data_IF_338866181644
#
_entry.id   IF_338866181644
#
_cell.length_a   1.000
_cell.length_b   1.000
_cell.length_c   1.000
_cell.angle_alpha   90.00
_cell.angle_beta   90.00
_cell.angle_gamma   90.00
#
_symmetry.space_group_name_H-M   'P 1'
#
loop_
_entity.id
_entity.type
_entity.pdbx_description
1 polymer ?
#
# COMPACT_ATOMS: atom_id res chain seq x y z
N UNK A 1 -5.82 22.50 -25.71
CA UNK A 1 -6.18 23.19 -24.16
C UNK A 1 -5.51 24.42 -23.82
N UNK A 2 -7.33 25.03 -24.36
CA UNK A 2 -6.62 27.02 -23.81
C UNK A 2 -7.16 27.02 -22.60
N UNK A 3 -5.91 27.59 -21.92
CA UNK A 3 -5.70 28.36 -21.14
C UNK A 3 -6.55 29.59 -20.97
N UNK A 4 -8.29 29.71 -20.66
CA UNK A 4 -8.87 30.84 -20.59
C UNK A 4 -8.42 31.93 -19.81
N UNK A 5 -7.51 32.74 -20.28
CA UNK A 5 -7.17 33.77 -19.18
C UNK A 5 -8.20 35.01 -18.93
N UNK A 6 -8.60 35.20 -17.84
CA UNK A 6 -9.49 35.96 -17.19
C UNK A 6 -9.01 36.46 -16.19
N UNK A 7 -8.94 38.06 -16.29
CA UNK A 7 -8.05 38.76 -15.15
C UNK A 7 -6.84 38.58 -14.46
N UNK A 8 -5.85 38.30 -15.63
CA UNK A 8 -4.75 38.05 -15.51
C UNK A 8 -3.92 37.26 -14.09
N UNK A 9 -4.76 36.51 -13.85
CA UNK A 9 -4.08 35.04 -12.99
C UNK A 9 -4.93 33.92 -13.08
N UNK A 10 -3.40 32.87 -13.62
CA UNK A 10 -3.97 31.41 -13.57
C UNK A 10 -5.18 31.42 -12.69
N UNK A 11 -6.07 31.21 -13.15
CA UNK A 11 -7.04 29.98 -12.61
C UNK A 11 -6.57 28.72 -11.78
N UNK A 12 -6.91 28.50 -10.78
CA UNK A 12 -6.78 27.42 -9.90
C UNK A 12 -7.24 26.17 -10.45
N UNK A 13 -6.96 24.81 -10.49
CA UNK A 13 -7.91 23.68 -10.67
C UNK A 13 -9.09 24.16 -10.30
N UNK A 14 -10.01 23.84 -10.43
CA UNK A 14 -11.25 23.82 -9.92
C UNK A 14 -12.04 22.32 -9.70
N UNK A 15 -12.63 22.08 -8.32
CA UNK A 15 -12.66 21.11 -8.05
C UNK A 15 -13.57 19.81 -8.62
N UNK A 16 -14.00 20.61 -9.90
CA UNK A 16 -14.75 19.93 -10.96
C UNK A 16 -13.72 19.03 -12.19
N UNK A 17 -12.35 19.64 -12.07
CA UNK A 17 -11.15 19.58 -12.77
C UNK A 17 -10.99 17.92 -12.16
N UNK A 18 -11.59 17.29 -12.62
CA UNK A 18 -10.93 15.61 -12.32
C UNK A 18 -9.53 15.69 -12.58
N UNK A 19 -8.93 15.07 -11.97
CA UNK A 19 -7.59 14.94 -12.50
C UNK A 19 -7.36 13.03 -13.42
N UNK A 20 -7.54 13.88 -14.68
CA UNK A 20 -7.54 12.29 -16.00
C UNK A 20 -6.74 12.45 -16.09
N UNK A 21 -5.92 11.33 -15.84
CA UNK A 21 -4.94 10.59 -16.16
C UNK A 21 -5.68 8.67 -16.82
N UNK A 22 -4.97 8.42 -17.91
CA UNK A 22 -5.48 7.41 -19.32
C UNK A 22 -4.04 6.38 -18.96
N UNK A 23 -4.11 5.44 -17.95
CA UNK A 23 -3.43 4.13 -17.51
C UNK A 23 -3.10 3.19 -19.00
N UNK A 24 -4.41 3.12 -19.45
CA UNK A 24 -4.61 2.02 -20.49
C UNK A 24 -4.39 2.70 -21.56
N UNK A 25 -3.94 4.05 -22.01
CA UNK A 25 -3.29 4.39 -23.13
C UNK A 25 -2.01 5.34 -23.08
N UNK A 26 -2.06 6.35 -22.06
CA UNK A 26 -0.76 6.72 -21.78
C UNK A 26 0.07 5.92 -21.24
N UNK A 27 0.87 5.20 -21.98
CA UNK A 27 2.25 3.85 -21.55
C UNK A 27 3.44 5.03 -21.21
N UNK A 28 3.47 5.31 -20.06
CA UNK A 28 4.63 6.26 -19.69
C UNK A 28 6.15 5.56 -19.39
N UNK A 29 6.68 5.86 -20.29
CA UNK A 29 8.18 5.54 -20.06
C UNK A 29 9.12 5.30 -18.69
N UNK A 30 10.03 4.74 -18.59
CA UNK A 30 10.63 5.07 -17.07
C UNK A 30 11.36 5.89 -16.96
N UNK A 31 11.77 6.82 -18.29
CA UNK A 31 12.80 8.19 -18.10
C UNK A 31 11.10 9.30 -17.86
N UNK A 32 10.09 9.06 -18.56
CA UNK A 32 9.24 10.26 -17.56
C UNK A 32 8.62 10.23 -16.78
N UNK A 33 8.72 8.74 -15.98
CA UNK A 33 8.43 8.16 -14.75
C UNK A 33 9.71 9.06 -13.92
N UNK A 34 10.52 8.72 -14.06
CA UNK A 34 11.87 9.72 -13.25
C UNK A 34 11.79 10.92 -13.56
N UNK A 35 11.63 11.80 -14.80
CA UNK A 35 11.89 13.42 -14.89
C UNK A 35 10.56 13.22 -14.23
N UNK A 36 9.29 12.84 -14.26
CA UNK A 36 8.53 13.52 -13.10
C UNK A 36 8.49 13.73 -11.67
N UNK A 37 9.08 12.15 -11.09
CA UNK A 37 9.49 12.18 -9.67
C UNK A 37 10.44 13.65 -9.74
N UNK A 38 11.41 13.57 -10.65
CA UNK A 38 12.12 14.81 -10.23
C UNK A 38 11.82 16.15 -10.22
N UNK A 39 10.72 16.46 -10.94
CA UNK A 39 9.92 17.28 -11.41
C UNK A 39 9.00 18.02 -9.59
N UNK A 40 8.48 16.46 -9.35
CA UNK A 40 7.84 16.65 -7.85
C UNK A 40 8.51 16.70 -6.40
N UNK A 41 10.24 16.67 -7.22
CA UNK A 41 10.97 16.81 -5.75
C UNK A 41 11.39 18.01 -5.73
N UNK A 42 11.50 18.75 -7.05
CA UNK A 42 11.88 20.47 -7.31
C UNK A 42 10.83 21.16 -6.43
N UNK A 43 9.57 20.90 -7.00
CA UNK A 43 8.79 21.50 -6.63
C UNK A 43 8.58 21.37 -4.90
N UNK A 44 8.66 20.22 -4.27
CA UNK A 44 8.30 19.98 -3.07
C UNK A 44 9.53 20.86 -2.74
N UNK A 45 10.71 20.89 -2.77
CA UNK A 45 11.51 21.48 -2.70
C UNK A 45 11.37 23.13 -2.04
N UNK A 46 10.51 23.55 -3.19
CA UNK A 46 10.45 25.10 -3.35
C UNK A 46 9.11 25.41 -2.25
N UNK A 47 8.45 24.69 -1.94
CA UNK A 47 7.10 24.66 -1.43
C UNK A 47 7.69 24.59 0.08
N UNK A 48 7.05 25.49 0.97
CA UNK A 48 7.11 26.14 2.27
C UNK A 48 5.90 25.33 2.68
N UNK A 49 4.98 25.13 2.14
CA UNK A 49 3.65 24.02 2.57
C UNK A 49 4.28 22.55 2.40
N UNK A 50 4.16 22.35 4.27
CA UNK A 50 4.24 21.09 4.36
C UNK A 50 2.84 20.20 3.89
N UNK A 51 3.38 18.76 2.88
CA UNK A 51 1.98 17.97 3.17
C UNK A 51 1.23 17.92 4.56
N UNK A 52 0.03 17.82 4.28
CA UNK A 52 -0.46 17.28 5.60
C UNK A 52 -0.43 16.23 6.00
N UNK A 53 -0.58 15.70 7.19
CA UNK A 53 -0.04 14.80 8.19
C UNK A 53 -1.15 13.71 7.76
N UNK A 54 -0.23 13.05 6.90
CA UNK A 54 -1.16 11.41 6.07
C UNK A 54 -1.83 10.38 7.51
N UNK A 55 -0.75 10.96 8.74
CA UNK A 55 -1.52 9.75 9.73
C UNK A 55 -2.38 10.28 10.32
N UNK A 56 -2.57 11.18 10.11
CA UNK A 56 -4.21 11.28 10.84
C UNK A 56 -5.14 10.89 10.47
N UNK A 57 -5.33 10.30 9.29
CA UNK A 57 -6.25 9.53 8.89
C UNK A 57 -6.42 7.88 9.03
N UNK A 58 -5.33 7.67 9.63
CA UNK A 58 -4.69 6.06 10.53
C UNK A 58 -5.12 6.49 11.42
N UNK A 59 -5.91 5.15 12.25
CA UNK A 59 -6.24 5.09 14.14
C UNK A 59 -4.92 5.36 14.71
N UNK A 60 -4.54 6.42 15.58
CA UNK A 60 -4.16 6.49 16.62
C UNK A 60 -3.36 5.31 17.17
N UNK A 61 -1.74 4.45 16.93
CA UNK A 61 -1.81 3.24 17.76
C UNK A 61 -2.38 3.61 19.13
N UNK A 62 -2.84 2.13 19.42
CA UNK A 62 -3.37 1.99 20.93
C UNK A 62 -2.39 2.25 22.15
N UNK A 63 -2.71 2.90 22.85
CA UNK A 63 -1.54 3.11 24.19
C UNK A 63 -1.39 2.00 24.50
N UNK A 64 -0.02 1.41 25.21
CA UNK A 64 0.13 0.12 25.85
C UNK A 64 -0.40 0.71 27.18
N UNK A 65 -1.35 0.16 27.99
CA UNK A 65 -1.34 0.18 29.22
C UNK A 65 -1.27 -1.44 30.03
N UNK A 66 -0.06 -1.09 30.96
CA UNK A 66 -0.56 -2.52 31.81
C UNK A 66 -0.68 -2.25 33.03
N UNK A 67 -1.48 -1.40 33.73
CA UNK A 67 -2.18 -1.10 34.78
C UNK A 67 -2.70 -2.53 35.47
N UNK A 68 -1.96 -2.54 36.80
CA UNK A 68 -2.20 -3.91 37.61
C UNK A 68 -1.60 -4.89 37.22
N UNK A 69 -0.68 -5.08 36.33
CA UNK A 69 0.25 -5.58 35.74
C UNK A 69 2.02 -5.57 35.98
N UNK A 70 2.70 -5.34 37.22
CA UNK A 70 3.95 -4.73 37.68
C UNK A 70 4.85 -6.25 36.87
N UNK A 71 4.20 -7.26 36.47
CA UNK A 71 5.27 -8.23 36.61
C UNK A 71 5.12 -7.93 34.29
N UNK A 72 4.34 -7.93 33.70
CA UNK A 72 4.27 -7.41 32.51
C UNK A 72 5.18 -5.43 31.89
N UNK A 73 5.10 -4.82 33.18
CA UNK A 73 5.39 -3.50 33.05
C UNK A 73 7.56 -3.83 33.22
N UNK A 74 7.55 -4.68 33.75
CA UNK A 74 9.00 -4.98 34.01
C UNK A 74 9.46 -5.73 32.65
N UNK A 75 9.07 -6.19 32.68
CA UNK A 75 9.08 -7.57 30.91
C UNK A 75 9.27 -6.58 29.91
N UNK A 76 8.12 -5.54 29.68
CA UNK A 76 8.06 -4.16 28.73
C UNK A 76 9.13 -3.29 28.91
N UNK A 77 9.18 -3.01 30.03
CA UNK A 77 10.68 -1.94 30.15
C UNK A 77 12.14 -3.50 29.76
N UNK A 78 12.71 -4.36 30.36
CA UNK A 78 13.53 -5.07 29.76
C UNK A 78 13.43 -5.49 28.42
N UNK A 79 12.61 -5.44 27.34
CA UNK A 79 12.30 -5.76 25.90
C UNK A 79 12.65 -4.26 25.28
N UNK A 80 11.89 -3.42 25.86
CA UNK A 80 12.80 -1.75 25.09
C UNK A 80 14.19 -1.44 25.28
N UNK A 81 14.58 -2.18 26.64
CA UNK A 81 16.14 -2.03 26.82
C UNK A 81 17.08 -3.21 26.24
N UNK A 82 16.46 -3.88 25.20
CA UNK A 82 17.22 -4.89 24.51
C UNK A 82 17.71 -5.82 25.17
N UNK A 83 17.85 -6.17 26.54
CA UNK A 83 18.56 -7.13 27.29
C UNK A 83 17.24 -8.35 26.55
N UNK A 84 18.35 -9.71 26.65
CA UNK A 84 17.60 -10.90 26.42
C UNK A 84 17.41 -11.55 28.04
N UNK A 85 16.52 -12.52 27.82
CA UNK A 85 15.60 -12.97 29.26
C UNK A 85 16.47 -14.13 29.61
N UNK A 86 16.46 -14.26 30.90
CA UNK A 86 17.54 -15.26 31.20
C UNK A 86 16.69 -17.11 30.95
N UNK A 87 17.74 -17.34 30.18
CA UNK A 87 17.22 -18.97 30.04
C UNK A 87 16.57 -19.94 31.36
N UNK A 88 15.13 -20.13 30.98
CA UNK A 88 14.51 -20.64 32.11
C UNK A 88 15.55 -22.06 32.19
N UNK A 89 15.46 -22.67 32.85
CA UNK A 89 16.72 -23.85 33.80
C UNK A 89 15.67 -25.21 33.39
N UNK A 90 15.10 -25.34 32.33
CA UNK A 90 14.32 -26.81 32.16
C UNK A 90 15.32 -28.01 32.65
N UNK A 91 16.51 -27.45 33.28
CA UNK A 91 17.23 -28.68 33.30
C UNK A 91 17.56 -29.26 34.79
N UNK A 92 16.69 -30.76 34.75
CA UNK A 92 16.75 -32.05 35.06
C UNK A 92 16.04 -32.59 35.34
N UNK A 93 15.02 -33.40 34.35
CA UNK A 93 14.19 -34.52 34.83
C UNK A 93 14.27 -35.51 34.77
N UNK A 94 15.70 -35.72 35.67
CA UNK A 94 16.27 -37.20 35.90
C UNK A 94 16.77 -36.47 37.11
N UNK A 95 16.16 -37.39 38.49
CA UNK A 95 16.42 -37.63 39.72
C UNK A 95 18.15 -37.67 39.91
N UNK A 96 18.51 -36.49 40.33
CA UNK A 96 20.42 -36.93 40.44
C UNK A 96 20.24 -37.13 41.56
N UNK A 97 21.05 -38.70 41.68
CA UNK A 97 21.63 -38.41 42.78
C UNK A 97 22.43 -37.32 43.49
N UNK A 98 22.30 -37.33 45.23
CA UNK A 98 23.67 -36.26 45.64
C UNK A 98 25.05 -36.29 45.15
N UNK A 99 25.05 -35.16 44.70
CA UNK A 99 26.87 -35.29 44.07
C UNK A 99 27.47 -35.66 45.04
N UNK A 100 28.60 -36.17 44.80
CA UNK A 100 29.79 -37.16 45.62
C UNK A 100 29.80 -36.65 46.49
N UNK A 101 30.09 -34.69 46.57
CA UNK A 101 30.74 -33.98 48.15
C UNK A 101 29.16 -34.06 49.07
N UNK A 102 27.92 -34.26 48.79
CA UNK A 102 26.59 -33.77 49.37
C UNK A 102 25.89 -35.44 50.11
N UNK A 103 26.85 -36.71 49.72
CA UNK A 103 26.40 -37.82 50.42
C UNK A 103 26.15 -37.69 51.75
N UNK A 104 26.95 -37.19 52.28
CA UNK A 104 26.47 -37.20 53.86
C UNK A 104 25.93 -36.59 54.49
N UNK A 105 25.25 -35.82 53.96
CA UNK A 105 23.82 -34.57 54.08
C UNK A 105 22.80 -35.55 54.15
N UNK A 106 22.11 -35.22 55.01
CA UNK A 106 20.48 -35.81 55.52
C UNK A 106 19.71 -34.83 54.39
N UNK A 107 19.76 -33.67 54.60
CA UNK A 107 18.93 -32.97 53.86
C UNK A 107 19.13 -33.20 52.60
N UNK A 108 20.46 -33.36 52.00
CA UNK A 108 20.51 -33.54 50.70
C UNK A 108 19.96 -35.26 49.64
N UNK A 109 19.57 -35.85 50.71
CA UNK A 109 19.04 -36.96 50.51
C UNK A 109 17.55 -36.95 50.39
N UNK A 110 17.00 -35.84 51.60
CA UNK A 110 15.85 -36.03 51.37
C UNK A 110 14.97 -34.88 50.05
N UNK A 111 15.55 -33.66 49.65
CA UNK A 111 15.50 -33.25 48.26
C UNK A 111 15.76 -34.01 47.20
N UNK A 112 16.17 -34.96 47.34
CA UNK A 112 16.63 -35.91 46.42
C UNK A 112 15.32 -36.83 46.45
N UNK A 113 15.09 -37.21 47.35
CA UNK A 113 13.41 -38.06 47.53
C UNK A 113 12.81 -37.84 47.13
N UNK A 114 12.60 -36.32 47.49
CA UNK A 114 11.15 -35.52 46.97
C UNK A 114 10.95 -34.91 45.59
N UNK A 115 12.23 -34.91 45.06
CA UNK A 115 12.70 -34.63 43.53
C UNK A 115 12.12 -35.81 43.25
N UNK A 116 12.68 -37.20 43.08
CA UNK A 116 12.18 -38.38 42.83
C UNK A 116 10.93 -38.65 42.88
N UNK A 117 10.13 -38.40 44.25
CA UNK A 117 8.65 -38.65 44.29
C UNK A 117 7.75 -38.00 43.24
N UNK A 118 8.27 -36.09 43.28
CA UNK A 118 7.73 -35.08 42.27
C UNK A 118 7.52 -35.84 41.07
N UNK A 119 8.84 -36.46 40.53
CA UNK A 119 8.99 -36.86 38.84
C UNK A 119 8.33 -38.02 38.73
N UNK A 120 7.97 -39.38 39.72
CA UNK A 120 7.27 -40.07 39.84
C UNK A 120 5.85 -40.43 39.49
N UNK A 121 5.61 -39.07 40.16
CA UNK A 121 4.11 -38.22 40.34
C UNK A 121 3.63 -37.18 38.46
N UNK A 122 4.65 -36.99 38.08
CA UNK A 122 4.97 -36.21 36.70
C UNK A 122 4.81 -37.42 35.76
N UNK A 123 5.57 -38.05 35.64
CA UNK A 123 6.05 -39.48 34.48
C UNK A 123 4.08 -40.43 34.63
N UNK A 124 3.46 -40.46 35.85
CA UNK A 124 2.52 -41.18 35.90
C UNK A 124 1.22 -40.31 35.28
N UNK A 125 1.08 -38.96 35.27
CA UNK A 125 0.30 -37.58 34.70
C UNK A 125 0.97 -37.83 33.12
N UNK A 126 2.29 -37.66 33.03
CA UNK A 126 2.22 -38.08 31.60
C UNK A 126 1.55 -39.48 30.90
N UNK A 127 1.91 -40.47 31.80
CA UNK A 127 1.31 -41.40 30.82
C UNK A 127 -0.25 -41.58 30.71
N UNK A 128 -1.01 -40.93 31.89
CA UNK A 128 -2.29 -40.90 31.56
C UNK A 128 -2.99 -39.88 30.23
N UNK A 129 -1.66 -38.68 30.38
CA UNK A 129 -2.31 -37.59 29.39
C UNK A 129 -1.32 -38.47 27.51
N UNK A 130 -0.68 -39.49 27.79
CA UNK A 130 -0.69 -40.43 26.92
C UNK A 130 -1.85 -40.95 26.17
N UNK A 131 -2.33 -41.82 27.25
CA UNK A 131 -3.65 -42.46 27.07
C UNK A 131 -4.52 -41.63 26.36
N UNK A 132 -4.94 -40.93 26.97
CA UNK A 132 -5.68 -39.93 26.46
C UNK A 132 -5.80 -39.52 25.02
N UNK A 133 -4.54 -38.75 24.70
CA UNK A 133 -3.86 -38.61 23.59
C UNK A 133 -4.26 -39.97 22.40
N UNK A 134 -3.45 -40.87 22.51
CA UNK A 134 -3.32 -42.58 21.90
C UNK A 134 -5.26 -42.33 21.94
N UNK A 135 -5.82 -42.44 22.57
CA UNK A 135 -7.30 -42.69 22.98
C UNK A 135 -8.40 -41.23 21.82
N UNK A 136 -8.31 -39.98 21.96
CA UNK A 136 -8.70 -39.08 21.39
C UNK A 136 -7.94 -38.09 20.35
N UNK A 137 -6.89 -38.13 20.19
CA UNK A 137 -5.76 -37.26 19.76
C UNK A 137 -6.37 -37.26 17.92
N UNK A 138 -6.44 -38.50 17.76
CA UNK A 138 -6.61 -38.72 16.22
C UNK A 138 -8.31 -38.25 15.69
N UNK A 139 -8.77 -38.46 16.49
CA UNK A 139 -10.23 -37.54 16.08
C UNK A 139 -9.91 -35.49 16.84
N UNK A 140 -9.35 -35.51 17.40
CA UNK A 140 -9.51 -34.26 18.03
C UNK A 140 -8.40 -33.49 16.54
N UNK A 141 -7.54 -34.26 16.61
CA UNK A 141 -6.96 -33.84 15.31
C UNK A 141 -7.74 -33.86 13.79
N UNK A 142 -8.59 -34.93 13.50
CA UNK A 142 -8.98 -34.64 12.38
C UNK A 142 -10.34 -33.57 12.30
N UNK A 143 -10.93 -33.46 13.38
CA UNK A 143 -11.64 -32.16 13.58
C UNK A 143 -11.13 -31.00 13.19
N UNK A 144 -9.90 -30.50 14.11
CA UNK A 144 -9.19 -29.36 13.92
C UNK A 144 -8.60 -29.25 12.21
N UNK A 145 -7.99 -30.41 11.26
CA UNK A 145 -7.62 -29.95 9.83
C UNK A 145 -9.00 -30.23 9.72
N UNK A 146 -10.31 -30.05 9.94
CA UNK A 146 -11.49 -30.15 9.03
C UNK A 146 -11.60 -28.68 9.54
N UNK A 147 -11.62 -27.93 10.47
CA UNK A 147 -12.19 -26.64 10.51
C UNK A 147 -10.65 -25.63 10.14
N UNK A 148 -9.50 -26.51 9.61
CA UNK A 148 -8.64 -25.57 9.04
C UNK A 148 -9.26 -25.45 7.83
N UNK A 149 -8.81 -26.88 6.95
CA UNK A 149 -9.88 -26.70 5.58
C UNK A 149 -10.76 -25.56 5.23
N UNK A 150 -11.91 -26.00 6.11
CA UNK A 150 -13.02 -25.06 6.03
C UNK A 150 -12.54 -23.28 6.12
N UNK A 151 -11.89 -22.86 7.17
CA UNK A 151 -11.16 -21.68 6.98
C UNK A 151 -10.35 -21.39 5.61
N UNK A 152 -9.69 -22.35 5.51
CA UNK A 152 -8.79 -22.04 4.12
C UNK A 152 -9.74 -22.18 2.93
N UNK A 153 -10.76 -22.39 2.57
CA UNK A 153 -11.79 -22.14 1.24
C UNK A 153 -12.56 -21.23 1.68
N UNK A 154 -13.02 -20.77 3.26
CA UNK A 154 -12.74 -19.25 3.10
C UNK A 154 -12.41 -17.98 2.67
N UNK A 155 -11.56 -18.27 3.33
CA UNK A 155 -10.57 -17.21 2.65
C UNK A 155 -9.80 -17.23 1.19
N UNK A 156 -9.79 -18.62 0.48
CA UNK A 156 -9.34 -18.51 -0.85
C UNK A 156 -10.77 -18.27 -1.83
N UNK A 157 -11.81 -18.70 -0.89
CA UNK A 157 -13.06 -17.65 -1.59
C UNK A 157 -12.82 -16.24 -1.73
N UNK A 158 -12.60 -15.65 -0.61
CA UNK A 158 -12.59 -13.90 -0.39
C UNK A 158 -11.55 -13.29 -1.11
N UNK A 159 -10.80 -14.02 -1.53
CA UNK A 159 -9.59 -13.95 -2.51
C UNK A 159 -10.03 -13.79 -4.13
N UNK A 160 -10.73 -14.78 -4.27
CA UNK A 160 -11.00 -15.04 -5.78
C UNK A 160 -12.38 -14.01 -5.79
N UNK A 161 -13.43 -13.80 -4.81
CA UNK A 161 -13.91 -12.86 -5.41
C UNK A 161 -13.48 -11.15 -5.59
N UNK A 162 -12.84 -10.85 -4.38
CA UNK A 162 -11.92 -10.01 -4.52
C UNK A 162 -10.87 -9.52 -6.26
N UNK A 163 -10.57 -10.72 -6.26
CA UNK A 163 -10.11 -11.24 -7.87
C UNK A 163 -10.79 -10.33 -8.69
N UNK A 164 -11.75 -10.96 -8.84
CA UNK A 164 -13.09 -10.89 -9.90
C UNK A 164 -13.53 -9.25 -9.58
N UNK A 165 -13.97 -8.89 -8.26
CA UNK A 165 -13.80 -7.32 -8.38
C UNK A 165 -12.67 -6.36 -8.91
N UNK A 166 -11.48 -6.89 -8.95
CA UNK A 166 -10.46 -5.49 -9.20
C UNK A 166 -10.69 -6.13 -10.75
N UNK A 167 -10.87 -7.82 -11.75
CA UNK A 167 -10.55 -7.73 -12.64
C UNK A 167 -11.95 -6.78 -13.59
N UNK A 168 -13.35 -6.74 -12.84
CA UNK A 168 -14.54 -6.20 -13.33
C UNK A 168 -14.13 -4.80 -13.53
N UNK A 169 -13.63 -3.99 -12.46
CA UNK A 169 -12.97 -2.68 -12.32
C UNK A 169 -12.21 -2.41 -13.82
N UNK A 170 -11.26 -3.34 -13.55
CA UNK A 170 -10.00 -3.00 -14.28
C UNK A 170 -10.54 -3.01 -15.93
N UNK A 171 -11.53 -4.29 -16.51
CA UNK A 171 -12.51 -4.26 -17.75
C UNK A 171 -13.20 -2.97 -17.87
N UNK A 172 -14.17 -2.49 -16.77
CA UNK A 172 -14.86 -1.01 -17.04
C UNK A 172 -14.04 -0.39 -17.44
N UNK A 173 -12.66 0.13 -16.47
CA UNK A 173 -11.73 1.24 -16.57
C UNK A 173 -11.39 0.95 -18.25
N UNK A 174 -10.34 0.13 -18.61
CA UNK A 174 -10.20 0.14 -20.02
C UNK A 174 -11.22 0.43 -21.41
N UNK A 175 -12.31 -0.19 -21.18
CA UNK A 175 -13.41 0.12 -21.92
C UNK A 175 -13.94 1.47 -21.96
N UNK A 176 -13.79 2.15 -20.67
CA UNK A 176 -14.36 3.48 -20.30
C UNK A 176 -13.00 4.46 -21.39
N UNK A 177 -11.90 3.99 -20.86
CA UNK A 177 -10.70 4.29 -21.57
C UNK A 177 -10.34 4.54 -22.79
N UNK A 178 -11.04 3.47 -23.77
CA UNK A 178 -11.16 2.96 -25.42
C UNK A 178 -11.91 4.03 -25.75
N UNK A 179 -13.41 4.28 -25.50
CA UNK A 179 -14.28 5.07 -25.90
C UNK A 179 -13.98 6.34 -25.69
N UNK A 180 -13.11 6.75 -24.56
CA UNK A 180 -12.51 8.47 -24.63
C UNK A 180 -11.86 8.79 -25.68
N UNK A 181 -10.43 7.40 -25.79
CA UNK A 181 -9.58 7.90 -26.87
C UNK A 181 -10.00 7.94 -28.72
N UNK A 182 -11.11 7.60 -28.44
CA UNK A 182 -11.92 7.55 -30.12
C UNK A 182 -12.34 8.94 -30.31
N UNK A 183 -13.14 9.47 -29.35
CA UNK A 183 -13.24 10.89 -29.13
C UNK A 183 -12.23 12.24 -29.18
N UNK A 184 -11.23 11.37 -28.27
CA UNK A 184 -9.57 12.68 -28.35
C UNK A 184 -9.72 12.63 -29.54
N UNK A 185 -9.19 11.46 -30.32
CA UNK A 185 -9.00 11.17 -32.10
C UNK A 185 -9.79 12.17 -32.70
N UNK A 186 -11.20 11.83 -32.79
CA UNK A 186 -11.91 12.54 -33.56
C UNK A 186 -11.52 14.21 -33.43
N UNK A 187 -11.58 14.39 -31.98
CA UNK A 187 -11.39 15.62 -31.66
C UNK A 187 -10.41 16.74 -32.04
N UNK A 188 -9.15 15.64 -32.07
CA UNK A 188 -7.70 16.29 -32.67
C UNK A 188 -7.61 16.62 -33.85
N UNK A 189 -8.52 15.26 -34.95
CA UNK A 189 -8.67 15.39 -36.03
C UNK A 189 -9.03 16.95 -36.88
N UNK A 190 -10.33 17.09 -35.96
CA UNK A 190 -11.01 18.25 -35.59
C UNK A 190 -10.47 19.60 -35.69
N UNK A 191 -9.48 19.62 -34.94
CA UNK A 191 -8.71 20.58 -34.51
C UNK A 191 -7.56 20.90 -35.19
N UNK A 192 -6.87 19.78 -35.98
CA UNK A 192 -6.13 20.01 -36.97
C UNK A 192 -6.73 20.36 -38.37
N UNK A 193 -7.47 20.18 -38.63
CA UNK A 193 -8.48 20.81 -39.49
C UNK A 193 -9.28 22.12 -39.66
N UNK A 194 -9.21 22.27 -38.26
CA UNK A 194 -10.12 23.77 -37.79
C UNK A 194 -8.96 25.11 -38.26
N UNK A 195 -7.38 24.15 -37.71
CA UNK A 195 -6.20 25.16 -37.42
C UNK A 195 -5.56 25.03 -39.06
N UNK A 196 -5.86 24.46 -39.74
CA UNK A 196 -4.97 24.35 -41.22
C UNK A 196 -6.20 25.56 -42.17
N UNK A 197 -7.32 25.33 -41.80
CA UNK A 197 -8.77 26.60 -42.56
C UNK A 197 -8.41 27.71 -41.98
N UNK A 198 -7.79 27.95 -40.86
CA UNK A 198 -7.91 29.39 -40.34
C UNK A 198 -6.86 29.39 -40.41
N UNK A 199 -5.69 28.93 -40.44
CA UNK A 199 -3.95 29.33 -41.64
C UNK A 199 -4.64 29.61 -43.20
N UNK A 200 -5.37 29.02 -43.92
CA UNK A 200 -5.51 29.38 -44.80
C UNK A 200 -6.82 30.50 -45.18
N UNK A 201 -7.49 30.80 -44.42
CA UNK A 201 -8.26 31.91 -44.66
C UNK A 201 -7.24 33.25 -43.88
N UNK A 202 -6.00 33.30 -43.32
CA UNK A 202 -5.57 33.95 -43.01
C UNK A 202 -4.55 34.54 -44.02
N UNK A 203 -4.27 33.00 -45.48
CA UNK A 203 -3.48 33.71 -46.27
C UNK A 203 -3.98 34.39 -47.08
N UNK A 204 -5.61 33.66 -47.37
CA UNK A 204 -6.18 34.38 -48.40
C UNK A 204 -6.40 35.73 -48.04
N UNK A 205 -6.72 36.35 -46.61
CA UNK A 205 -7.24 37.21 -46.41
C UNK A 205 -5.55 38.65 -46.95
N UNK A 206 -4.93 37.63 -46.68
CA UNK A 206 -3.05 38.55 -46.50
C UNK A 206 -3.22 38.68 -47.99
N UNK A 207 -3.36 38.27 -49.16
CA UNK A 207 -3.05 37.80 -50.19
C UNK A 207 -4.10 39.34 -50.56
N UNK A 208 -5.64 39.15 -50.41
CA UNK A 208 -6.51 39.98 -50.80
C UNK A 208 -6.35 41.49 -50.47
N UNK A 209 -5.72 41.65 -48.92
CA UNK A 209 -5.63 43.02 -48.94
C UNK A 209 -4.44 43.74 -49.68
N UNK A 210 -3.56 42.73 -49.93
CA UNK A 210 -2.51 42.91 -51.00
C UNK A 210 -2.78 43.90 -52.49
N UNK A 211 -3.98 42.64 -52.81
CA UNK A 211 -4.67 43.11 -53.92
C UNK A 211 -5.38 44.30 -53.88
N UNK A 212 -5.76 44.66 -52.68
CA UNK A 212 -6.55 45.94 -52.50
C UNK A 212 -5.61 46.99 -52.39
N UNK A 213 -4.28 46.92 -51.64
CA UNK A 213 -3.57 47.85 -51.74
C UNK A 213 -2.80 48.27 -52.62
N UNK A 214 -2.57 47.35 -53.66
CA UNK A 214 -1.94 47.62 -54.98
C UNK A 214 -3.21 48.22 -56.07
N UNK A 215 -4.45 47.80 -55.95
CA UNK A 215 -5.23 48.53 -56.65
C UNK A 215 -5.39 50.04 -56.10
N UNK A 216 -5.73 50.47 -55.14
CA UNK A 216 -5.39 51.82 -54.19
C UNK A 216 -4.14 52.69 -54.67
N UNK A 217 -3.27 52.41 -54.75
CA UNK A 217 -1.98 52.62 -54.97
C UNK A 217 -2.14 53.06 -56.70
N UNK A 218 -2.51 51.91 -57.55
CA UNK A 218 -3.15 52.58 -59.08
C UNK A 218 -4.02 53.07 -59.46
N UNK A 219 -5.03 53.53 -58.36
CA UNK A 219 -6.08 54.52 -58.45
C UNK A 219 -5.50 56.07 -57.74
N UNK A 220 -4.27 55.98 -56.94
CA UNK A 220 -3.96 57.21 -56.11
C UNK A 220 -2.97 57.67 -57.35
N UNK A 221 -2.03 56.82 -58.29
CA UNK A 221 -1.26 57.06 -59.11
C UNK A 221 -2.39 57.79 -60.61
N UNK A 222 -3.32 57.07 -60.80
CA UNK A 222 -4.36 57.61 -62.01
C UNK A 222 -4.82 59.30 -61.34
N UNK A 223 -5.44 59.31 -59.99
CA UNK A 223 -5.73 60.45 -59.86
C UNK A 223 -4.55 62.00 -59.29
N UNK A 224 -3.20 61.38 -59.98
CA UNK A 224 -2.30 62.56 -59.47
C UNK A 224 -1.61 62.59 -61.09
N UNK A 225 -2.64 61.81 -62.05
CA UNK A 225 -1.90 62.26 -63.58
C UNK A 225 -3.23 63.03 -64.17
#
# INVERSE_FOLDING_TARGET
>A
MALVVRDGKPAGPRPEDELIGLPYLDALSSEEQTAATDLVKEEASRSEKQPGDYLKAMTPMPKINFQGRAALQAEWQRVRANQPMDKLAFGKTMAPEPAQAQQNSVQAWRDALSNAQTQLEHQHNWLLNLELAQKYGPKAWQANVAGLDAAHKSLDKHVKDTDRMVEEINVRRALLQQSIATQLQEAEADWTVQVAKNRQIELANANLEKIVADAQAGAAQAAAA
#
